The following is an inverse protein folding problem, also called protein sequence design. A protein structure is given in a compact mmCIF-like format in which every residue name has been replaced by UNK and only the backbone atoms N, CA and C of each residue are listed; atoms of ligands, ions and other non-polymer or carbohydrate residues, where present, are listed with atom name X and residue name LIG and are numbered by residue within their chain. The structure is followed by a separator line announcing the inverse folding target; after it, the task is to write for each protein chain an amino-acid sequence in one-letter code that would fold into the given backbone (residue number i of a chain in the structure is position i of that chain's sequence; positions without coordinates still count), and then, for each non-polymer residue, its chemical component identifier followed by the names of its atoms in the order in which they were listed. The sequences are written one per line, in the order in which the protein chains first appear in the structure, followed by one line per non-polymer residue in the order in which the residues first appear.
data_IF_230355017060
#
_entry.id   IF_230355017060
#
_cell.length_a   1.000
_cell.length_b   1.000
_cell.length_c   1.000
_cell.angle_alpha   90.00
_cell.angle_beta   90.00
_cell.angle_gamma   90.00
#
_symmetry.space_group_name_H-M   'P 1'
#
loop_
_entity.id
_entity.type
_entity.pdbx_description
1 polymer ?
#
# COMPACT_ATOMS: atom_id res chain seq x y z
N UNK A 1 -11.32 4.74 4.18
CA UNK A 1 -10.93 4.47 2.38
C UNK A 1 -11.40 2.80 2.28
N UNK A 2 -11.79 2.06 1.28
CA UNK A 2 -11.63 0.59 1.45
C UNK A 2 -10.40 0.18 0.49
N UNK A 3 -10.43 -0.97 1.34
CA UNK A 3 -9.51 -1.78 0.83
C UNK A 3 -8.81 -1.93 -0.16
N UNK A 4 -9.81 -2.13 -1.62
CA UNK A 4 -10.03 -2.48 -2.84
C UNK A 4 -9.62 -0.97 -3.32
N UNK A 5 -9.99 0.01 -2.92
CA UNK A 5 -9.27 1.51 -3.67
C UNK A 5 -8.28 1.73 -2.99
N UNK A 6 -7.55 1.15 -1.94
CA UNK A 6 -6.11 1.44 -1.49
C UNK A 6 -5.38 0.75 -2.32
N UNK A 7 -5.81 -0.41 -2.74
CA UNK A 7 -4.89 -1.75 -3.21
C UNK A 7 -4.92 -1.09 -4.70
N UNK A 8 -5.96 -0.67 -5.34
CA UNK A 8 -6.28 -0.18 -6.85
C UNK A 8 -5.31 1.18 -7.00
N UNK A 9 -5.06 1.88 -6.37
CA UNK A 9 -4.56 2.98 -6.10
C UNK A 9 -3.21 2.65 -6.45
N UNK A 10 -2.69 1.74 -5.36
CA UNK A 10 -1.28 1.12 -5.13
C UNK A 10 -0.56 0.57 -6.76
N UNK A 11 -1.55 -0.03 -7.45
CA UNK A 11 -1.29 -1.11 -8.27
C UNK A 11 -1.54 0.29 -9.37
N UNK A 12 -1.88 1.08 -9.51
CA UNK A 12 -1.69 2.32 -10.29
C UNK A 12 -0.05 3.15 -10.00
N UNK A 13 0.09 3.06 -8.79
CA UNK A 13 1.79 3.44 -8.83
C UNK A 13 2.91 2.57 -9.44
N UNK A 14 2.01 1.17 -9.82
CA UNK A 14 2.88 0.18 -10.01
C UNK A 14 3.65 -0.39 -9.32
N UNK A 15 2.82 -0.24 -7.44
CA UNK A 15 3.15 -1.30 -6.77
C UNK A 15 2.75 -2.88 -7.07
N UNK A 16 3.47 -3.92 -6.40
CA UNK A 16 2.90 -5.23 -6.54
C UNK A 16 3.48 -5.74 -4.88
N UNK A 17 2.33 -7.27 -4.93
CA UNK A 17 2.76 -7.81 -3.71
C UNK A 17 3.95 -8.79 -3.87
N UNK A 18 4.51 -8.47 -2.52
CA UNK A 18 5.58 -9.12 -2.14
C UNK A 18 5.13 -10.40 -1.85
N UNK A 19 4.50 -10.37 -0.49
CA UNK A 19 4.81 -10.94 0.60
C UNK A 19 2.76 -10.90 1.67
N UNK A 20 2.99 -12.33 1.92
CA UNK A 20 1.63 -12.31 2.79
C UNK A 20 2.10 -12.46 4.15
N UNK A 21 1.65 -11.44 5.20
CA UNK A 21 2.22 -11.53 6.65
C UNK A 21 0.87 -12.26 7.04
N UNK A 22 0.79 -12.81 8.62
CA UNK A 22 0.19 -12.80 9.04
C UNK A 22 -1.24 -12.20 9.06
N UNK A 23 -1.29 -10.71 9.54
CA UNK A 23 -2.26 -9.97 9.28
C UNK A 23 -2.38 -9.06 8.15
N UNK A 24 -0.98 -8.59 7.50
CA UNK A 24 -0.66 -8.01 6.84
C UNK A 24 0.15 -8.60 5.55
N UNK A 25 -0.62 -7.70 4.29
CA UNK A 25 -0.16 -8.17 3.08
C UNK A 25 0.97 -6.91 2.07
N UNK A 26 2.30 -7.34 2.38
CA UNK A 26 3.18 -6.43 2.05
C UNK A 26 3.06 -5.75 0.59
N UNK A 27 3.34 -4.51 0.50
CA UNK A 27 3.05 -4.40 -0.91
C UNK A 27 4.59 -3.00 -0.70
N UNK A 28 5.42 -3.37 -2.52
CA UNK A 28 5.97 -2.59 -2.85
C UNK A 28 6.53 -1.81 -3.74
N UNK A 29 6.77 -0.37 -3.72
CA UNK A 29 7.08 0.32 -5.13
C UNK A 29 8.47 -0.34 -5.90
N UNK A 30 8.20 -1.27 -6.96
CA UNK A 30 9.72 -1.49 -7.69
C UNK A 30 10.88 -0.43 -7.89
N UNK A 31 10.15 1.02 -8.11
CA UNK A 31 10.90 2.09 -8.44
C UNK A 31 11.33 2.92 -7.37
N UNK A 32 11.13 3.22 -6.18
CA UNK A 32 11.43 3.55 -5.02
C UNK A 32 12.09 2.80 -3.98
N UNK A 33 12.09 1.35 -4.09
CA UNK A 33 12.06 0.23 -3.10
C UNK A 33 11.24 0.40 -2.24
N UNK A 34 10.58 1.26 -1.86
CA UNK A 34 9.74 1.35 -0.47
C UNK A 34 9.09 0.49 -0.36
N UNK A 35 8.51 -0.26 0.78
CA UNK A 35 7.83 -1.42 1.54
C UNK A 35 6.89 -0.82 2.36
N UNK A 36 5.79 -1.78 2.67
CA UNK A 36 4.75 -1.03 3.30
C UNK A 36 3.86 -2.34 3.35
N UNK A 37 3.46 -2.68 5.08
CA UNK A 37 2.25 -3.32 5.19
C UNK A 37 0.86 -2.86 5.28
N UNK A 38 -0.18 -3.45 4.24
CA UNK A 38 -1.21 -2.91 3.87
C UNK A 38 -2.15 -4.03 4.68
N UNK A 39 -3.12 -3.80 5.84
CA UNK A 39 -4.11 -3.99 6.73
C UNK A 39 -5.34 -5.27 5.51
N UNK A 40 -5.25 -6.34 6.60
CA UNK A 40 -6.49 -6.95 5.96
C UNK A 40 -7.93 -6.74 6.18
N UNK A 41 -7.99 -5.29 6.50
CA UNK A 41 -9.29 -4.99 6.80
C UNK A 41 -10.52 -4.25 5.63
N UNK A 42 -11.40 -4.62 5.72
CA UNK A 42 -12.08 -4.41 4.29
C UNK A 42 -12.37 -2.70 4.26
N UNK A 43 -11.69 -2.07 5.44
CA UNK A 43 -11.92 -0.22 5.49
C UNK A 43 -11.04 0.09 6.51
N UNK A 44 -10.16 1.06 6.06
CA UNK A 44 -8.60 1.58 6.03
C UNK A 44 -9.40 2.73 7.05
N UNK A 45 -8.44 3.00 8.12
CA UNK A 45 -8.34 4.41 8.46
C UNK A 45 -8.24 5.39 7.51
N UNK A 46 -8.56 6.55 7.50
CA UNK A 46 -7.86 7.46 6.85
C UNK A 46 -6.39 8.17 6.83
N UNK A 47 -6.32 8.11 8.12
CA UNK A 47 -4.75 8.66 8.34
C UNK A 47 -3.92 7.33 7.82
N UNK A 48 -4.21 6.25 7.86
CA UNK A 48 -3.09 5.59 7.53
C UNK A 48 -3.45 4.92 6.21
N UNK A 49 -4.47 5.36 5.45
CA UNK A 49 -4.64 4.72 3.90
C UNK A 49 -3.43 5.86 3.42
N UNK A 50 -3.78 7.25 3.89
CA UNK A 50 -2.76 8.10 3.15
C UNK A 50 -1.35 7.79 3.68
N UNK A 51 -1.29 7.57 5.20
CA UNK A 51 0.81 7.10 5.19
C UNK A 51 0.75 6.24 4.15
N UNK A 52 -0.11 4.90 3.48
CA UNK A 52 0.37 3.70 2.99
C UNK A 52 0.70 4.84 1.51
N UNK A 53 -0.25 5.68 0.89
CA UNK A 53 -0.28 6.32 -0.13
C UNK A 53 1.20 7.12 -0.47
N UNK A 54 1.62 8.13 0.75
CA UNK A 54 2.59 8.43 0.80
C UNK A 54 4.28 7.89 0.44
N UNK A 55 3.87 6.46 1.40
CA UNK A 55 5.09 5.81 1.23
C UNK A 55 5.61 5.25 -0.09
N UNK A 56 4.56 4.76 -0.36
CA UNK A 56 4.62 4.15 -1.64
C UNK A 56 4.57 4.74 -3.06
N UNK A 57 4.13 6.28 -3.23
CA UNK A 57 3.97 6.74 -4.01
C UNK A 57 5.23 6.97 -4.65
N UNK A 58 5.13 7.46 -6.60
CA UNK A 58 6.36 7.60 -7.31
C UNK A 58 7.37 9.07 -6.80
N UNK A 59 6.75 9.33 -6.05
CA UNK A 59 7.15 11.09 -5.90
C UNK A 59 8.48 10.54 -4.78
N UNK A 60 8.08 9.39 -4.25
CA UNK A 60 8.97 9.02 -3.18
C UNK A 60 9.38 10.50 -1.80
N UNK A 61 8.78 11.00 -1.56
CA UNK A 61 8.76 12.23 -0.67
C UNK A 61 8.28 12.16 0.32
#
# INVERSE_FOLDING_TARGET
MKRTDLIRTLEGFGCVLIRHGARHDWYRNPQTGVSQPVPRHREIKENLARHILQMLSNDGE
#
